data_IF_935977058114
#
_entry.id   IF_935977058114
#
_cell.length_a   1.000
_cell.length_b   1.000
_cell.length_c   1.000
_cell.angle_alpha   90.00
_cell.angle_beta   90.00
_cell.angle_gamma   90.00
#
_symmetry.space_group_name_H-M   'P 1'
#
loop_
_entity.id
_entity.type
_entity.pdbx_description
1 polymer ?
2 polymer ?
3 polymer ?
#
loop_
_entity_poly.entity_id
_entity_poly.type
_entity_poly.pdbx_seq_one_letter_code
_entity_poly.pdbx_strand_id
1 'polyribonucleotide' 'CGUACGCGGAAUACUUCGA' ?
2 'polyribonucleotide' 'UCGAAGUAUUCCGCGUACG' ?
#
# COMPACT_ATOMS: atom_id res chain seq x y z
N UNK E 4 3.51 -12.12 10.57
CA UNK E 4 3.50 -11.75 12.02
C UNK E 4 4.74 -10.94 12.48
N UNK E 5 5.54 -10.47 11.51
CA UNK E 5 6.58 -9.46 11.76
C UNK E 5 5.99 -8.06 11.51
N UNK E 6 6.52 -7.07 12.24
CA UNK E 6 6.12 -5.67 12.08
C UNK E 6 6.57 -5.11 10.74
N UNK E 7 5.72 -4.31 10.11
CA UNK E 7 6.07 -3.74 8.80
C UNK E 7 6.01 -2.20 8.76
N UNK E 8 7.18 -1.53 8.89
CA UNK E 8 7.23 -0.06 8.86
C UNK E 8 6.56 0.46 7.61
N UNK E 9 5.61 1.36 7.79
CA UNK E 9 4.90 1.93 6.67
C UNK E 9 5.87 2.58 5.69
N UNK E 10 7.02 3.02 6.19
CA UNK E 10 8.02 3.60 5.32
C UNK E 10 8.44 2.58 4.27
N UNK E 11 8.42 1.30 4.65
CA UNK E 11 8.89 0.22 3.79
C UNK E 11 7.87 -0.25 2.75
N UNK E 12 6.61 -0.35 3.16
CA UNK E 12 5.51 -0.56 2.25
C UNK E 12 5.64 0.47 1.14
N UNK E 13 5.69 1.73 1.53
CA UNK E 13 5.87 2.83 0.60
C UNK E 13 7.11 2.55 -0.22
N UNK E 14 8.23 2.32 0.45
CA UNK E 14 9.50 2.02 -0.20
C UNK E 14 9.38 0.92 -1.27
N UNK E 15 8.41 0.03 -1.09
CA UNK E 15 8.17 -1.03 -2.05
C UNK E 15 7.44 -0.49 -3.27
N UNK E 16 6.35 0.22 -3.01
CA UNK E 16 5.54 0.78 -4.08
C UNK E 16 6.35 1.70 -4.96
N UNK E 17 7.10 2.61 -4.34
CA UNK E 17 8.03 3.47 -5.04
C UNK E 17 8.73 2.64 -6.08
N UNK E 18 9.48 1.62 -5.64
CA UNK E 18 10.19 0.70 -6.53
C UNK E 18 9.25 0.23 -7.64
N UNK E 19 8.29 -0.60 -7.25
CA UNK E 19 7.29 -1.14 -8.14
C UNK E 19 6.85 -0.18 -9.22
N UNK E 20 6.58 1.06 -8.83
CA UNK E 20 6.17 2.08 -9.77
C UNK E 20 7.31 2.40 -10.71
N UNK E 21 8.46 2.75 -10.16
CA UNK E 21 9.65 3.11 -10.93
C UNK E 21 10.02 2.06 -11.97
N UNK E 22 9.53 0.83 -11.77
CA UNK E 22 9.58 -0.23 -12.78
C UNK E 22 8.55 0.06 -13.87
N UNK E 23 7.26 0.03 -13.51
CA UNK E 23 6.18 0.32 -14.46
C UNK E 23 6.57 1.49 -15.35
N UNK E 24 6.92 2.61 -14.72
CA UNK E 24 7.44 3.81 -15.38
C UNK E 24 8.53 3.55 -16.42
N UNK E 25 9.46 2.65 -16.10
CA UNK E 25 10.64 2.46 -16.93
C UNK E 25 10.39 1.53 -18.10
N UNK E 26 9.43 0.62 -17.96
CA UNK E 26 9.02 -0.27 -19.06
C UNK E 26 8.34 0.57 -20.13
N UNK E 27 7.35 1.35 -19.70
CA UNK E 27 6.60 2.22 -20.60
C UNK E 27 7.51 3.13 -21.42
N UNK E 28 8.50 3.74 -20.75
CA UNK E 28 9.51 4.60 -21.40
C UNK E 28 10.18 3.91 -22.59
N UNK E 29 10.68 2.70 -22.39
CA UNK E 29 11.36 1.97 -23.45
C UNK E 29 10.36 1.31 -24.42
N UNK E 30 9.31 0.69 -23.88
CA UNK E 30 8.26 0.14 -24.70
C UNK E 30 7.77 1.19 -25.72
N UNK E 31 7.65 2.44 -25.27
CA UNK E 31 7.28 3.58 -26.12
C UNK E 31 8.31 3.79 -27.22
N UNK E 32 9.58 3.73 -26.86
CA UNK E 32 10.66 3.88 -27.81
C UNK E 32 10.74 2.68 -28.77
N UNK E 33 10.34 1.50 -28.30
CA UNK E 33 10.23 0.31 -29.15
C UNK E 33 9.20 0.44 -30.26
N UNK E 34 8.06 1.08 -29.93
CA UNK E 34 6.98 1.30 -30.89
C UNK E 34 7.42 2.32 -31.90
N UNK E 35 7.85 3.47 -31.40
CA UNK E 35 8.36 4.55 -32.23
C UNK E 35 9.35 4.04 -33.32
N UNK E 36 10.20 3.09 -32.95
CA UNK E 36 11.14 2.47 -33.89
C UNK E 36 10.48 1.63 -34.97
N UNK E 37 9.43 0.90 -34.60
CA UNK E 37 8.67 0.10 -35.56
C UNK E 37 7.65 0.96 -36.29
N UNK E 38 7.49 2.21 -35.84
CA UNK E 38 6.51 3.15 -36.40
C UNK E 38 5.06 2.82 -36.07
N UNK E 39 4.87 1.83 -35.21
CA UNK E 39 3.55 1.37 -34.81
C UNK E 39 2.87 2.34 -33.84
N UNK E 40 1.63 2.70 -34.16
CA UNK E 40 0.79 3.53 -33.30
C UNK E 40 -0.51 2.83 -32.93
N UNK E 41 -1.23 3.40 -31.98
CA UNK E 41 -2.48 2.84 -31.55
C UNK E 41 -3.60 3.69 -32.11
N UNK E 42 -4.78 3.10 -32.34
CA UNK E 42 -5.94 3.90 -32.69
C UNK E 42 -6.03 5.16 -31.83
N UNK E 43 -6.06 5.01 -30.51
CA UNK E 43 -6.02 6.15 -29.60
C UNK E 43 -4.94 7.13 -30.02
N UNK E 44 -3.74 6.60 -30.27
CA UNK E 44 -2.57 7.42 -30.60
C UNK E 44 -2.68 8.11 -31.95
N UNK E 45 -3.46 7.53 -32.85
CA UNK E 45 -3.67 8.14 -34.16
C UNK E 45 -4.47 9.43 -34.05
N UNK E 46 -5.66 9.34 -33.43
CA UNK E 46 -6.44 10.52 -33.09
C UNK E 46 -5.57 11.53 -32.37
N UNK E 47 -5.26 11.23 -31.11
CA UNK E 47 -4.40 12.06 -30.27
C UNK E 47 -3.38 12.84 -31.09
N UNK E 48 -2.70 12.14 -31.99
CA UNK E 48 -1.73 12.76 -32.89
C UNK E 48 -2.41 13.68 -33.88
N UNK E 49 -3.23 13.11 -34.77
CA UNK E 49 -3.91 13.88 -35.83
C UNK E 49 -4.77 15.00 -35.28
N UNK E 50 -5.66 14.63 -34.37
CA UNK E 50 -6.58 15.55 -33.69
C UNK E 50 -5.83 16.69 -32.98
N UNK E 51 -4.51 16.52 -32.83
CA UNK E 51 -3.64 17.54 -32.25
C UNK E 51 -3.06 18.47 -33.32
N UNK E 52 -2.68 17.90 -34.46
CA UNK E 52 -2.11 18.67 -35.59
C UNK E 52 -3.07 19.76 -36.11
N UNK E 53 -4.36 19.42 -36.15
CA UNK E 53 -5.40 20.34 -36.61
C UNK E 53 -5.66 21.45 -35.60
N UNK E 54 -5.65 21.12 -34.32
CA UNK E 54 -5.74 22.13 -33.25
C UNK E 54 -4.44 22.95 -33.14
N UNK E 55 -3.38 22.47 -33.80
CA UNK E 55 -2.06 23.12 -33.79
C UNK E 55 -1.87 24.09 -34.97
N UNK E 56 -2.10 23.58 -36.17
CA UNK E 56 -1.98 24.38 -37.41
C UNK E 56 -2.98 25.56 -37.45
N UNK E 57 -4.12 25.40 -36.77
CA UNK E 57 -5.18 26.41 -36.71
C UNK E 57 -4.91 27.56 -35.72
N UNK E 58 -4.75 27.20 -34.45
CA UNK E 58 -4.82 28.16 -33.34
C UNK E 58 -3.66 29.18 -33.20
N UNK E 59 -2.53 28.96 -33.89
CA UNK E 59 -1.39 29.89 -33.84
C UNK E 59 -1.49 31.01 -34.87
N UNK F 4 -7.34 15.15 -4.52
CA UNK F 4 -8.76 15.48 -4.14
C UNK F 4 -9.72 14.31 -4.42
N UNK F 5 -9.17 13.16 -4.82
CA UNK F 5 -9.97 11.96 -5.03
C UNK F 5 -10.12 11.19 -3.70
N UNK F 6 -11.36 10.77 -3.42
CA UNK F 6 -11.65 9.84 -2.35
C UNK F 6 -11.20 8.45 -2.77
N UNK F 7 -10.15 7.93 -2.13
CA UNK F 7 -9.66 6.60 -2.43
C UNK F 7 -9.88 5.69 -1.23
N UNK F 8 -10.98 4.91 -1.25
CA UNK F 8 -11.30 4.00 -0.16
C UNK F 8 -10.17 3.02 0.05
N UNK F 9 -9.90 2.68 1.30
CA UNK F 9 -8.91 1.67 1.58
C UNK F 9 -9.29 0.41 0.84
N UNK F 10 -10.55 0.03 0.97
CA UNK F 10 -11.06 -1.12 0.26
C UNK F 10 -10.65 -1.11 -1.21
N UNK F 11 -10.68 0.07 -1.82
CA UNK F 11 -10.27 0.24 -3.21
C UNK F 11 -8.78 0.13 -3.44
N UNK F 12 -7.99 0.40 -2.42
CA UNK F 12 -6.54 0.25 -2.51
C UNK F 12 -6.21 -1.23 -2.35
N UNK F 13 -6.79 -1.86 -1.33
CA UNK F 13 -6.65 -3.30 -1.11
C UNK F 13 -6.80 -3.99 -2.43
N UNK F 14 -7.96 -3.74 -3.04
CA UNK F 14 -8.35 -4.37 -4.27
C UNK F 14 -7.22 -4.36 -5.27
N UNK F 15 -6.76 -3.17 -5.65
CA UNK F 15 -5.73 -3.01 -6.68
C UNK F 15 -4.53 -3.93 -6.46
N UNK F 16 -4.23 -4.22 -5.19
CA UNK F 16 -3.09 -5.05 -4.87
C UNK F 16 -3.41 -6.53 -4.97
N UNK F 17 -4.52 -6.96 -4.38
CA UNK F 17 -4.99 -8.33 -4.54
C UNK F 17 -4.74 -8.76 -5.98
N UNK F 18 -5.21 -7.94 -6.94
CA UNK F 18 -4.93 -8.12 -8.36
C UNK F 18 -3.44 -8.24 -8.64
N UNK F 19 -2.66 -7.24 -8.25
CA UNK F 19 -1.21 -7.27 -8.46
C UNK F 19 -0.57 -8.53 -7.94
N UNK F 20 -1.20 -9.12 -6.93
CA UNK F 20 -0.70 -10.33 -6.30
C UNK F 20 -1.02 -11.56 -7.13
N UNK F 21 -2.30 -11.85 -7.29
CA UNK F 21 -2.75 -12.99 -8.08
C UNK F 21 -2.18 -12.99 -9.50
N UNK F 22 -1.98 -11.81 -10.06
CA UNK F 22 -1.27 -11.66 -11.33
C UNK F 22 0.13 -12.18 -11.18
N UNK F 23 0.88 -11.56 -10.27
CA UNK F 23 2.26 -11.95 -10.00
C UNK F 23 2.39 -13.43 -9.59
N UNK F 24 1.38 -13.94 -8.88
CA UNK F 24 1.22 -15.37 -8.55
C UNK F 24 1.08 -16.27 -9.79
N UNK F 25 0.17 -15.90 -10.69
CA UNK F 25 -0.09 -16.69 -11.88
C UNK F 25 1.14 -16.77 -12.78
N UNK F 26 2.04 -15.81 -12.63
CA UNK F 26 3.25 -15.72 -13.43
C UNK F 26 4.29 -16.75 -13.01
N UNK F 27 4.36 -17.03 -11.72
CA UNK F 27 5.27 -18.04 -11.21
C UNK F 27 4.75 -19.43 -11.57
N UNK F 28 3.49 -19.69 -11.24
CA UNK F 28 2.84 -20.92 -11.65
C UNK F 28 3.24 -21.28 -13.09
N UNK F 29 3.08 -20.33 -14.01
CA UNK F 29 3.45 -20.54 -15.41
C UNK F 29 4.97 -20.61 -15.61
N UNK F 30 5.70 -19.69 -15.01
CA UNK F 30 7.15 -19.69 -15.19
C UNK F 30 7.72 -21.00 -14.68
N UNK F 31 7.20 -21.46 -13.53
CA UNK F 31 7.60 -22.72 -12.89
C UNK F 31 7.44 -23.92 -13.83
N UNK F 32 6.28 -24.01 -14.47
CA UNK F 32 5.96 -25.04 -15.46
C UNK F 32 6.90 -25.02 -16.65
N UNK F 33 7.14 -23.82 -17.19
CA UNK F 33 8.08 -23.62 -18.29
C UNK F 33 9.47 -24.20 -18.02
N UNK F 34 9.94 -24.03 -16.78
CA UNK F 34 11.28 -24.48 -16.36
C UNK F 34 11.38 -26.00 -16.23
N UNK F 35 10.29 -26.61 -15.78
CA UNK F 35 10.14 -28.07 -15.73
C UNK F 35 10.19 -28.70 -17.14
N UNK F 36 9.46 -28.11 -18.09
CA UNK F 36 9.42 -28.60 -19.46
C UNK F 36 10.76 -28.48 -20.18
N UNK F 37 11.61 -27.55 -19.70
CA UNK F 37 12.96 -27.38 -20.23
C UNK F 37 13.97 -28.24 -19.47
N UNK F 38 13.58 -28.67 -18.27
CA UNK F 38 14.47 -29.39 -17.37
C UNK F 38 15.49 -28.50 -16.68
N UNK F 39 15.18 -27.19 -16.57
CA UNK F 39 16.09 -26.23 -15.96
C UNK F 39 15.88 -26.06 -14.46
N UNK F 40 16.98 -25.92 -13.75
CA UNK F 40 16.97 -25.59 -12.34
C UNK F 40 18.07 -24.58 -12.00
N UNK F 41 17.77 -23.70 -11.05
CA UNK F 41 18.74 -22.77 -10.54
C UNK F 41 19.64 -23.49 -9.54
N UNK F 42 20.93 -23.10 -9.46
CA UNK F 42 21.90 -23.67 -8.53
C UNK F 42 21.26 -24.12 -7.23
N UNK F 43 20.54 -23.20 -6.58
CA UNK F 43 19.85 -23.47 -5.33
C UNK F 43 18.83 -24.58 -5.50
N UNK F 44 17.99 -24.46 -6.54
CA UNK F 44 16.97 -25.46 -6.84
C UNK F 44 17.54 -26.89 -6.87
N UNK F 45 18.76 -27.02 -7.40
CA UNK F 45 19.45 -28.31 -7.44
C UNK F 45 19.76 -28.76 -6.04
N UNK F 46 20.39 -27.88 -5.27
CA UNK F 46 20.90 -28.19 -3.95
C UNK F 46 19.84 -28.67 -2.97
N UNK F 47 18.63 -28.12 -3.06
CA UNK F 47 17.51 -28.60 -2.26
C UNK F 47 17.19 -30.03 -2.66
N UNK F 48 16.99 -30.22 -3.96
CA UNK F 48 16.61 -31.50 -4.53
C UNK F 48 17.56 -32.59 -4.05
N UNK F 49 18.82 -32.49 -4.48
CA UNK F 49 19.86 -33.46 -4.14
C UNK F 49 19.80 -33.83 -2.67
N UNK F 50 19.85 -32.81 -1.81
CA UNK F 50 19.80 -33.00 -0.37
C UNK F 50 18.53 -33.72 0.06
N UNK F 51 17.41 -33.35 -0.55
CA UNK F 51 16.13 -33.92 -0.14
C UNK F 51 16.16 -35.44 -0.20
N UNK F 52 16.63 -35.99 -1.32
CA UNK F 52 16.77 -37.44 -1.51
C UNK F 52 17.69 -37.99 -0.44
N UNK F 53 18.90 -37.44 -0.41
CA UNK F 53 19.92 -37.84 0.55
C UNK F 53 19.31 -38.15 1.90
N UNK F 54 18.51 -37.21 2.42
CA UNK F 54 17.87 -37.34 3.71
C UNK F 54 16.90 -38.52 3.77
N UNK F 55 15.94 -38.54 2.84
CA UNK F 55 14.82 -39.47 2.91
C UNK F 55 15.17 -40.90 2.52
N UNK F 56 16.12 -41.05 1.59
CA UNK F 56 16.65 -42.36 1.25
C UNK F 56 17.42 -42.91 2.45
N UNK F 57 18.25 -42.03 3.04
CA UNK F 57 18.99 -42.31 4.27
C UNK F 57 18.08 -42.66 5.48
N UNK F 58 16.76 -42.59 5.27
CA UNK F 58 15.81 -42.80 6.38
C UNK F 58 15.42 -44.26 6.61
N UNK F 59 15.16 -45.00 5.53
CA UNK F 59 14.72 -46.40 5.62
C UNK F 59 15.75 -47.36 6.25
N UNK G 6 -9.95 4.61 -12.00
CA UNK G 6 -8.49 4.54 -12.31
C UNK G 6 -7.61 5.05 -11.17
N UNK G 7 -6.83 4.15 -10.55
CA UNK G 7 -5.98 4.52 -9.42
C UNK G 7 -4.49 4.38 -9.78
N UNK G 8 -3.80 5.51 -10.08
CA UNK G 8 -2.36 5.45 -10.31
C UNK G 8 -1.63 4.97 -9.04
N UNK G 9 -0.48 4.32 -9.21
CA UNK G 9 0.29 3.95 -8.03
C UNK G 9 0.74 5.20 -7.28
N UNK G 10 1.18 6.19 -8.05
CA UNK G 10 1.64 7.44 -7.50
C UNK G 10 0.80 7.93 -6.33
N UNK G 11 -0.48 7.59 -6.36
CA UNK G 11 -1.44 8.02 -5.35
C UNK G 11 -1.39 7.17 -4.09
N UNK G 12 -1.46 5.87 -4.28
CA UNK G 12 -1.32 4.92 -3.19
C UNK G 12 -0.13 5.34 -2.34
N UNK G 13 1.01 5.54 -3.00
CA UNK G 13 2.19 6.18 -2.41
C UNK G 13 1.80 7.42 -1.59
N UNK G 14 1.44 8.51 -2.27
CA UNK G 14 1.13 9.79 -1.65
C UNK G 14 0.12 9.68 -0.50
N UNK G 15 -0.93 8.89 -0.69
CA UNK G 15 -1.91 8.64 0.36
C UNK G 15 -1.21 8.09 1.59
N UNK G 16 -0.35 7.10 1.38
CA UNK G 16 0.35 6.47 2.49
C UNK G 16 1.39 7.38 3.09
N UNK G 17 2.03 8.20 2.26
CA UNK G 17 2.99 9.18 2.75
C UNK G 17 2.37 9.96 3.91
N UNK G 18 1.30 10.69 3.61
CA UNK G 18 0.61 11.53 4.60
C UNK G 18 0.29 10.75 5.86
N UNK G 19 -0.29 9.57 5.68
CA UNK G 19 -0.69 8.72 6.79
C UNK G 19 0.44 8.44 7.76
N UNK G 20 1.62 8.17 7.21
CA UNK G 20 2.79 7.92 8.02
C UNK G 20 3.21 9.19 8.75
N UNK G 21 3.36 10.27 8.00
CA UNK G 21 3.77 11.58 8.55
C UNK G 21 2.83 12.10 9.64
N UNK G 22 1.59 11.64 9.58
CA UNK G 22 0.59 11.96 10.59
C UNK G 22 0.75 11.10 11.83
N UNK G 23 0.91 9.80 11.63
CA UNK G 23 1.14 8.87 12.73
C UNK G 23 2.48 9.20 13.40
N UNK G 24 3.36 9.86 12.65
CA UNK G 24 4.62 10.40 13.16
C UNK G 24 4.39 11.49 14.21
N UNK G 25 3.66 12.53 13.85
CA UNK G 25 3.33 13.59 14.78
C UNK G 25 2.49 13.04 15.92
N UNK G 26 1.61 12.08 15.63
CA UNK G 26 0.78 11.39 16.65
C UNK G 26 1.63 10.78 17.75
N UNK G 27 2.84 10.35 17.37
CA UNK G 27 3.83 9.86 18.32
C UNK G 27 4.62 11.01 18.91
N UNK G 28 5.25 11.80 18.04
CA UNK G 28 6.07 12.94 18.48
C UNK G 28 5.39 13.77 19.57
N UNK G 29 4.11 14.11 19.36
CA UNK G 29 3.30 14.73 20.39
C UNK G 29 3.14 13.77 21.57
N UNK G 30 2.66 12.56 21.31
CA UNK G 30 2.37 11.61 22.37
C UNK G 30 3.59 11.33 23.26
N UNK G 31 4.77 11.26 22.66
CA UNK G 31 6.04 11.06 23.38
C UNK G 31 6.31 12.19 24.36
N UNK G 32 6.36 13.41 23.83
CA UNK G 32 6.52 14.65 24.59
C UNK G 32 5.53 14.78 25.73
N UNK G 33 4.30 14.35 25.49
CA UNK G 33 3.27 14.37 26.50
C UNK G 33 3.61 13.50 27.73
N UNK G 34 4.21 12.33 27.51
CA UNK G 34 4.56 11.41 28.60
C UNK G 34 5.69 11.96 29.46
N UNK G 35 6.42 12.92 28.91
CA UNK G 35 7.62 13.50 29.51
C UNK G 35 7.26 14.53 30.60
N UNK G 36 6.25 15.33 30.32
CA UNK G 36 5.78 16.32 31.28
C UNK G 36 5.07 15.66 32.48
N UNK G 37 4.61 14.42 32.31
CA UNK G 37 4.09 13.61 33.42
C UNK G 37 5.23 12.97 34.20
N UNK G 38 6.34 12.69 33.51
CA UNK G 38 7.40 11.87 34.06
C UNK G 38 7.01 10.41 34.06
N UNK G 39 6.20 10.02 33.07
CA UNK G 39 5.81 8.61 32.91
C UNK G 39 6.73 7.91 31.93
N UNK G 40 7.02 6.64 32.22
CA UNK G 40 7.75 5.77 31.33
C UNK G 40 7.13 4.37 31.27
N UNK G 41 7.41 3.70 30.17
CA UNK G 41 7.09 2.30 30.00
C UNK G 41 8.12 1.50 30.79
N UNK G 42 7.72 0.33 31.31
CA UNK G 42 8.64 -0.69 31.81
C UNK G 42 9.89 -0.84 30.94
N UNK G 43 9.68 -0.92 29.63
CA UNK G 43 10.77 -0.99 28.65
C UNK G 43 11.70 0.24 28.69
N UNK G 44 11.12 1.42 28.90
CA UNK G 44 11.87 2.69 28.92
C UNK G 44 12.78 2.82 30.13
N UNK G 45 12.39 2.19 31.24
CA UNK G 45 13.17 2.17 32.48
C UNK G 45 14.51 1.51 32.24
N UNK G 46 14.45 0.24 31.82
CA UNK G 46 15.64 -0.52 31.48
C UNK G 46 16.48 0.29 30.53
N UNK G 47 15.98 0.54 29.32
CA UNK G 47 16.70 1.30 28.29
C UNK G 47 17.30 2.63 28.81
N UNK G 48 16.85 3.06 29.99
CA UNK G 48 17.37 4.25 30.65
C UNK G 48 18.44 3.90 31.70
N UNK G 49 18.06 3.12 32.72
CA UNK G 49 18.98 2.74 33.80
C UNK G 49 20.09 1.83 33.31
N UNK G 50 19.81 1.10 32.24
CA UNK G 50 20.79 0.25 31.58
C UNK G 50 21.82 1.10 30.81
N UNK G 51 21.42 2.32 30.46
CA UNK G 51 22.24 3.22 29.65
C UNK G 51 23.28 4.02 30.46
N UNK G 52 22.86 4.57 31.60
CA UNK G 52 23.74 5.38 32.46
C UNK G 52 24.94 4.59 32.97
N UNK G 53 24.70 3.34 33.35
CA UNK G 53 25.74 2.45 33.87
C UNK G 53 26.93 2.40 32.91
N UNK G 54 26.63 2.42 31.62
CA UNK G 54 27.64 2.40 30.56
C UNK G 54 28.39 3.72 30.44
N UNK G 55 27.71 4.83 30.79
CA UNK G 55 28.26 6.18 30.67
C UNK G 55 29.05 6.62 31.91
N UNK G 56 28.58 6.23 33.09
CA UNK G 56 29.26 6.51 34.36
C UNK G 56 30.58 5.70 34.48
N UNK G 57 30.94 5.02 33.39
CA UNK G 57 32.08 4.08 33.37
C UNK G 57 33.17 4.42 32.34
N UNK G 58 33.05 5.57 31.67
CA UNK G 58 34.02 5.96 30.64
C UNK G 58 35.27 6.71 31.16
N UNK G 59 35.03 7.76 31.94
CA UNK G 59 36.12 8.61 32.45
C UNK G 59 36.90 7.95 33.58
N UNK H 4 17.11 -5.29 3.56
CA UNK H 4 16.91 -6.43 2.61
C UNK H 4 16.02 -7.52 3.22
N UNK H 5 14.89 -7.12 3.80
CA UNK H 5 13.87 -8.08 4.23
C UNK H 5 12.75 -8.17 3.18
N UNK H 6 12.31 -9.40 2.93
CA UNK H 6 11.27 -9.68 1.94
C UNK H 6 9.89 -9.35 2.49
N UNK H 7 9.11 -8.65 1.68
CA UNK H 7 7.81 -8.16 2.10
C UNK H 7 6.71 -8.82 1.25
N UNK H 8 6.06 -9.87 1.79
CA UNK H 8 5.01 -10.56 1.04
C UNK H 8 3.82 -9.63 0.80
N UNK H 9 3.43 -9.48 -0.46
CA UNK H 9 2.26 -8.68 -0.76
C UNK H 9 1.07 -9.14 0.07
N UNK H 10 0.94 -10.45 0.24
CA UNK H 10 -0.14 -11.00 1.05
C UNK H 10 -0.16 -10.35 2.43
N UNK H 11 1.00 -9.87 2.88
CA UNK H 11 1.12 -9.18 4.17
C UNK H 11 0.73 -7.70 4.11
N UNK H 12 1.27 -6.96 3.14
CA UNK H 12 0.89 -5.57 2.91
C UNK H 12 -0.63 -5.44 2.93
N UNK H 13 -1.28 -6.35 2.21
CA UNK H 13 -2.74 -6.46 2.17
C UNK H 13 -3.25 -6.66 3.59
N UNK H 14 -2.86 -7.76 4.21
CA UNK H 14 -3.30 -8.12 5.56
C UNK H 14 -3.23 -6.94 6.51
N UNK H 15 -2.22 -6.08 6.30
CA UNK H 15 -2.03 -4.88 7.11
C UNK H 15 -3.10 -3.85 6.83
N UNK H 16 -3.23 -3.45 5.57
CA UNK H 16 -4.23 -2.47 5.19
C UNK H 16 -5.63 -2.93 5.57
N UNK H 17 -5.89 -4.23 5.44
CA UNK H 17 -7.15 -4.79 5.93
C UNK H 17 -7.39 -4.36 7.37
N UNK H 18 -6.37 -4.52 8.21
CA UNK H 18 -6.47 -4.09 9.61
C UNK H 18 -6.75 -2.61 9.72
N UNK H 19 -5.89 -1.77 9.13
CA UNK H 19 -6.06 -0.32 9.18
C UNK H 19 -7.51 0.05 8.97
N UNK H 20 -8.16 -0.66 8.05
CA UNK H 20 -9.52 -0.36 7.64
C UNK H 20 -10.59 -0.66 8.68
N UNK H 21 -10.54 -1.83 9.30
CA UNK H 21 -11.51 -2.19 10.34
C UNK H 21 -11.40 -1.26 11.53
N UNK H 22 -10.16 -1.03 11.97
CA UNK H 22 -9.85 -0.06 13.02
C UNK H 22 -10.49 1.27 12.67
N UNK H 23 -10.34 1.68 11.42
CA UNK H 23 -10.95 2.90 10.93
C UNK H 23 -12.47 2.78 10.84
N UNK H 24 -12.99 1.58 10.58
CA UNK H 24 -14.44 1.35 10.52
C UNK H 24 -15.06 1.44 11.90
N UNK H 25 -14.58 0.63 12.83
CA UNK H 25 -15.13 0.57 14.17
C UNK H 25 -15.14 1.95 14.82
N UNK H 26 -14.11 2.75 14.53
CA UNK H 26 -14.06 4.12 15.00
C UNK H 26 -15.36 4.83 14.66
N UNK H 27 -15.67 4.89 13.38
CA UNK H 27 -16.91 5.51 12.93
C UNK H 27 -18.12 4.98 13.69
N UNK H 28 -18.33 3.67 13.64
CA UNK H 28 -19.43 3.01 14.34
C UNK H 28 -19.64 3.54 15.76
N UNK H 29 -18.57 3.55 16.56
CA UNK H 29 -18.62 4.10 17.91
C UNK H 29 -18.95 5.57 17.83
N UNK H 30 -18.14 6.30 17.07
CA UNK H 30 -18.28 7.74 16.92
C UNK H 30 -19.70 8.12 16.52
N UNK H 31 -20.20 7.50 15.44
CA UNK H 31 -21.55 7.75 14.92
C UNK H 31 -22.60 7.61 16.01
N UNK H 32 -22.53 6.50 16.74
CA UNK H 32 -23.40 6.27 17.88
C UNK H 32 -23.26 7.40 18.92
N UNK H 33 -22.03 7.64 19.39
CA UNK H 33 -21.74 8.71 20.36
C UNK H 33 -22.45 10.01 20.02
N UNK H 34 -22.52 10.29 18.72
CA UNK H 34 -23.17 11.49 18.22
C UNK H 34 -24.67 11.43 18.46
N UNK H 35 -25.30 10.39 17.94
CA UNK H 35 -26.75 10.19 18.08
C UNK H 35 -27.20 10.40 19.53
N UNK H 36 -26.40 9.92 20.48
CA UNK H 36 -26.73 9.99 21.90
C UNK H 36 -26.70 11.41 22.46
N UNK H 37 -25.92 12.29 21.81
CA UNK H 37 -25.91 13.72 22.13
C UNK H 37 -26.93 14.45 21.27
N UNK H 38 -27.38 13.79 20.19
CA UNK H 38 -28.32 14.38 19.24
C UNK H 38 -27.68 15.33 18.25
N UNK H 39 -26.35 15.34 18.19
CA UNK H 39 -25.62 16.23 17.29
C UNK H 39 -25.63 15.73 15.84
N UNK H 40 -25.61 16.69 14.92
CA UNK H 40 -25.48 16.44 13.49
C UNK H 40 -24.60 17.51 12.83
N UNK H 41 -24.14 17.22 11.62
CA UNK H 41 -23.36 18.17 10.86
C UNK H 41 -24.27 19.01 9.98
N UNK H 42 -23.87 20.24 9.65
CA UNK H 42 -24.44 21.02 8.55
C UNK H 42 -24.81 20.18 7.33
N UNK H 43 -23.93 19.27 6.94
CA UNK H 43 -24.20 18.36 5.82
C UNK H 43 -25.23 17.33 6.21
N UNK H 44 -25.08 16.77 7.41
CA UNK H 44 -26.00 15.77 7.93
C UNK H 44 -27.41 16.30 8.12
N UNK H 45 -27.54 17.62 8.19
CA UNK H 45 -28.85 18.25 8.24
C UNK H 45 -29.51 18.30 6.88
N UNK H 46 -28.89 19.01 5.94
CA UNK H 46 -29.47 19.16 4.59
C UNK H 46 -30.06 17.84 4.12
N UNK H 47 -29.24 16.79 4.14
CA UNK H 47 -29.64 15.47 3.65
C UNK H 47 -30.90 14.97 4.35
N UNK H 48 -30.94 15.08 5.68
CA UNK H 48 -32.10 14.64 6.46
C UNK H 48 -33.34 15.43 6.10
N UNK H 49 -33.27 16.75 6.28
CA UNK H 49 -34.37 17.65 5.93
C UNK H 49 -34.87 17.36 4.55
N UNK H 50 -33.95 17.39 3.58
CA UNK H 50 -34.24 17.16 2.19
C UNK H 50 -34.87 15.80 1.94
N UNK H 51 -34.52 14.81 2.76
CA UNK H 51 -35.09 13.48 2.62
C UNK H 51 -36.57 13.40 2.97
N UNK H 52 -36.96 13.91 4.15
CA UNK H 52 -38.37 13.97 4.54
C UNK H 52 -39.17 14.73 3.52
N UNK H 53 -38.70 15.94 3.22
CA UNK H 53 -39.27 16.80 2.19
C UNK H 53 -39.47 16.06 0.87
N UNK H 54 -38.44 15.33 0.43
CA UNK H 54 -38.56 14.46 -0.73
C UNK H 54 -39.54 13.33 -0.44
N UNK H 55 -39.42 12.72 0.74
CA UNK H 55 -40.21 11.56 1.09
C UNK H 55 -41.68 11.90 1.33
N UNK H 56 -41.92 13.08 1.90
CA UNK H 56 -43.27 13.62 2.04
C UNK H 56 -43.86 13.97 0.66
N UNK H 57 -43.07 14.69 -0.14
CA UNK H 57 -43.44 15.09 -1.50
C UNK H 57 -43.73 13.87 -2.40
N UNK H 58 -43.71 12.68 -1.81
CA UNK H 58 -44.05 11.47 -2.55
C UNK H 58 -45.44 10.97 -2.17
N UNK H 59 -45.68 10.85 -0.86
CA UNK H 59 -46.95 10.35 -0.35
C UNK H 59 -48.09 11.36 -0.47
#
# INVERSE_FOLDING_TARGET
>E
SMASIEIPLHEIIRKLERMNQKKQAQRKRHKLNRKERGHKSPSEQRRSELWHARQVELSAINSDNSSDEG
>F
SMASIEIPLHEIIRKLERMNQKKQAQRKRHKLNRKERGHKSPSEQRRSELWHARQVELSAINSDNSSDEG
>G
SMASIEIPLHEIIRKLERMNQKKQAQRKRHKLNRKERGHKSPSEQRRSELWHARQVELSAINSDNSSDEG
>H
SMASIEIPLHEIIRKLERMNQKKQAQRKRHKLNRKERGHKSPSEQRRSELWHARQVELSAINSDNSSDEG
#
